data_IF_265677354602
#
_entry.id   IF_265677354602
#
_cell.length_a   1.000
_cell.length_b   1.000
_cell.length_c   1.000
_cell.angle_alpha   90.00
_cell.angle_beta   90.00
_cell.angle_gamma   90.00
#
_symmetry.space_group_name_H-M   'P 1'
#
loop_
_entity.id
_entity.type
_entity.pdbx_description
1 polymer ?
#
# COMPACT_ATOMS: atom_id res chain seq x y z
N UNK A 1 -19.23 10.95 0.91
CA UNK A 1 -19.85 11.39 -0.33
C UNK A 1 -19.73 10.50 -1.32
N UNK A 2 -20.34 9.62 -1.96
CA UNK A 2 -20.19 8.71 -2.81
C UNK A 2 -19.66 9.26 -4.19
N UNK A 3 -18.10 9.09 -4.63
CA UNK A 3 -17.53 9.52 -5.94
C UNK A 3 -17.66 8.70 -6.86
N UNK A 4 -17.39 8.61 -8.21
CA UNK A 4 -16.75 8.07 -9.48
C UNK A 4 -15.93 9.18 -9.97
N UNK A 5 -14.48 8.73 -10.42
CA UNK A 5 -13.81 9.30 -11.28
C UNK A 5 -12.79 8.91 -11.84
N UNK A 6 -12.35 8.98 -13.12
CA UNK A 6 -11.14 7.63 -13.33
C UNK A 6 -9.82 8.11 -12.97
N UNK A 7 -9.00 7.43 -12.66
CA UNK A 7 -7.89 7.15 -12.19
C UNK A 7 -6.72 8.34 -13.29
N UNK A 8 -6.61 8.24 -14.07
CA UNK A 8 -6.45 9.33 -15.30
C UNK A 8 -7.64 9.46 -16.48
N UNK A 9 -6.99 10.40 -17.45
CA UNK A 9 -8.23 10.63 -18.31
C UNK A 9 -8.04 9.03 -19.39
N UNK A 10 -9.67 8.78 -19.76
CA UNK A 10 -9.58 7.98 -20.46
C UNK A 10 -9.00 6.19 -19.73
N UNK A 11 -8.14 6.70 -18.18
CA UNK A 11 -8.28 4.89 -17.48
C UNK A 11 -9.34 4.93 -16.90
N UNK A 12 -8.83 3.24 -16.10
CA UNK A 12 -9.83 2.70 -15.26
C UNK A 12 -10.68 3.42 -14.51
N UNK A 13 -11.98 3.26 -14.55
CA UNK A 13 -12.89 3.58 -13.46
C UNK A 13 -12.65 3.65 -11.76
N UNK A 14 -12.66 4.64 -10.90
CA UNK A 14 -12.31 3.98 -9.92
C UNK A 14 -13.48 4.71 -8.70
N UNK A 15 -14.08 4.25 -7.94
CA UNK A 15 -14.93 4.80 -7.03
C UNK A 15 -14.81 4.82 -5.63
N UNK A 16 -14.51 6.01 -4.60
CA UNK A 16 -14.09 6.48 -3.41
C UNK A 16 -15.46 7.27 -2.86
N UNK A 17 -15.10 7.56 -1.22
CA UNK A 17 -16.05 8.35 -0.74
C UNK A 17 -15.07 8.78 0.19
N UNK A 18 -15.48 10.10 -0.01
CA UNK A 18 -14.80 11.29 0.78
C UNK A 18 -14.21 11.52 2.31
N UNK A 19 -15.58 10.60 2.84
CA UNK A 19 -15.97 10.83 4.18
C UNK A 19 -15.06 9.28 4.79
N UNK A 20 -14.76 8.47 3.59
CA UNK A 20 -13.81 7.58 3.98
C UNK A 20 -12.64 7.29 3.52
N UNK A 21 -11.70 7.55 2.83
CA UNK A 21 -10.75 7.87 2.31
C UNK A 21 -10.33 8.50 0.63
N UNK A 22 -9.97 9.66 0.72
CA UNK A 22 -9.99 9.94 -0.57
C UNK A 22 -8.49 9.60 -1.36
N UNK A 23 -8.53 9.59 -2.10
CA UNK A 23 -7.22 8.99 -2.97
C UNK A 23 -6.01 9.63 -2.58
N UNK A 24 -4.89 9.05 -2.19
CA UNK A 24 -3.84 9.68 -1.67
C UNK A 24 -2.46 9.68 -2.70
N UNK A 25 -1.82 10.92 -2.64
CA UNK A 25 -0.17 10.36 -3.26
C UNK A 25 0.27 9.59 -2.92
N UNK A 26 0.49 9.16 -1.77
CA UNK A 26 1.26 7.75 -1.06
C UNK A 26 0.78 6.85 -1.82
N UNK A 27 -0.46 6.46 -2.21
CA UNK A 27 -0.93 5.30 -2.66
C UNK A 27 -0.34 5.36 -4.15
N UNK A 28 -0.51 6.67 -5.03
CA UNK A 28 -0.02 6.32 -6.25
C UNK A 28 1.32 5.80 -6.57
N UNK A 29 2.35 7.32 -5.69
CA UNK A 29 3.84 6.74 -5.27
C UNK A 29 4.19 5.41 -5.68
N UNK A 30 3.25 4.54 -4.40
CA UNK A 30 3.29 3.36 -3.75
C UNK A 30 3.03 2.29 -5.35
N UNK A 31 2.05 2.91 -6.22
CA UNK A 31 2.12 2.04 -6.67
C UNK A 31 2.69 1.88 -8.27
N UNK A 32 3.49 3.61 -8.17
CA UNK A 32 4.42 3.54 -9.28
C UNK A 32 5.78 2.78 -8.95
N UNK A 33 6.28 2.17 -7.70
CA UNK A 33 6.95 2.18 -6.82
C UNK A 33 7.24 0.62 -6.73
N UNK A 34 6.22 -0.54 -6.39
CA UNK A 34 5.14 -1.75 -6.63
C UNK A 34 6.14 -1.76 -7.94
N UNK A 35 6.71 -3.27 -7.73
CA UNK A 35 6.75 -3.82 -9.59
C UNK A 35 6.53 -5.15 -9.20
N UNK A 36 5.88 -5.67 -9.17
CA UNK A 36 5.09 -7.16 -9.28
C UNK A 36 5.50 -7.64 -11.16
N UNK A 37 5.42 -9.26 -11.19
CA UNK A 37 5.75 -9.53 -11.98
C UNK A 37 4.75 -9.77 -12.34
N UNK A 38 4.20 -10.48 -14.04
CA UNK A 38 2.80 -10.97 -14.65
C UNK A 38 3.18 -12.37 -14.40
N UNK A 39 1.97 -12.49 -14.17
CA UNK A 39 1.13 -13.41 -13.42
C UNK A 39 1.85 -13.94 -11.91
N UNK A 40 2.17 -12.90 -10.89
CA UNK A 40 2.37 -12.89 -9.86
C UNK A 40 1.10 -12.65 -8.68
N UNK A 41 1.20 -13.44 -8.13
CA UNK A 41 0.19 -13.42 -7.11
C UNK A 41 0.56 -12.45 -5.99
N UNK A 42 -0.71 -11.36 -6.04
CA UNK A 42 -0.09 -9.84 -5.10
C UNK A 42 -1.50 -10.11 -3.83
N UNK A 43 -0.79 -9.55 -2.61
CA UNK A 43 -1.86 -9.32 -1.67
C UNK A 43 -1.81 -7.64 -1.25
N UNK A 44 -2.67 -6.96 -1.12
CA UNK A 44 -2.71 -5.20 -1.01
C UNK A 44 -3.31 -5.29 0.24
N UNK A 45 -2.23 -5.36 1.54
CA UNK A 45 -2.79 -5.72 2.92
C UNK A 45 -3.24 -4.03 3.21
N UNK A 46 -4.84 -4.07 3.95
CA UNK A 46 -5.58 -2.80 3.96
C UNK A 46 -5.95 -2.04 3.08
N UNK A 47 -6.47 -2.60 1.95
CA UNK A 47 -6.78 -2.22 0.50
C UNK A 47 -7.60 -0.75 0.40
N UNK A 48 -8.37 -0.52 1.64
CA UNK A 48 -8.89 0.04 1.67
C UNK A 48 -10.06 -0.10 0.52
N UNK A 49 -10.49 1.70 0.15
CA UNK A 49 -10.90 1.41 -1.48
C UNK A 49 -10.84 0.69 -2.59
N UNK A 50 -9.92 -0.06 -2.60
CA UNK A 50 -8.70 -0.71 -3.39
C UNK A 50 -8.03 0.04 -4.33
N UNK A 51 -7.27 1.59 -4.16
CA UNK A 51 -6.85 2.15 -4.98
C UNK A 51 -5.57 1.48 -5.20
N UNK A 52 -4.90 1.07 -4.24
CA UNK A 52 -3.18 0.64 -4.92
C UNK A 52 -3.32 -0.78 -5.69
N UNK A 53 -4.43 -1.88 -5.48
CA UNK A 53 -4.70 -2.33 -6.48
C UNK A 53 -5.18 -2.25 -7.61
N UNK A 54 -6.07 -1.19 -7.87
CA UNK A 54 -6.60 -0.84 -9.41
C UNK A 54 -5.03 -0.02 -10.37
N UNK A 55 -4.35 0.39 -9.74
CA UNK A 55 -3.24 1.15 -9.62
C UNK A 55 -2.13 -0.37 -10.44
N UNK A 56 -2.10 -0.92 -9.61
CA UNK A 56 -1.32 -2.27 -9.73
C UNK A 56 -1.68 -3.17 -10.98
N UNK A 57 -3.18 -3.24 -11.53
CA UNK A 57 -4.05 -4.29 -12.32
C UNK A 57 -4.26 -2.76 -13.68
N UNK A 58 -3.83 -2.18 -13.49
CA UNK A 58 -3.61 -1.03 -14.55
C UNK A 58 -2.60 -1.03 -15.19
N UNK A 59 -1.71 -1.03 -14.27
CA UNK A 59 -0.23 -1.82 -14.99
C UNK A 59 0.00 -2.61 -15.57
N UNK A 60 -0.53 -3.75 -15.07
CA UNK A 60 -0.43 -5.64 -15.31
C UNK A 60 -1.54 -6.02 -14.85
N UNK A 61 -2.19 -6.01 -16.02
CA UNK A 61 -3.71 -7.06 -15.76
C UNK A 61 -3.82 -8.41 -15.55
N UNK A 62 -2.40 -8.92 -15.88
CA UNK A 62 -1.90 -10.04 -15.69
C UNK A 62 -1.83 -11.04 -14.15
N UNK A 63 -1.78 -9.91 -12.85
CA UNK A 63 -1.68 -10.11 -11.94
C UNK A 63 -2.86 -10.96 -11.52
N UNK A 64 -3.19 -11.62 -10.54
CA UNK A 64 -3.62 -12.02 -9.20
C UNK A 64 -3.91 -11.66 -8.22
N UNK A 65 -4.55 -10.53 -7.98
CA UNK A 65 -4.82 -9.58 -6.86
C UNK A 65 -5.43 -10.50 -5.86
N UNK A 66 -5.52 -10.37 -4.52
CA UNK A 66 -6.06 -10.73 -2.94
C UNK A 66 -5.89 -9.43 -2.53
N UNK A 67 -7.37 -9.22 -1.58
CA UNK A 67 -7.33 -7.89 -1.00
C UNK A 67 -8.14 -7.93 0.15
N UNK A 68 -7.10 -7.42 1.33
CA UNK A 68 -7.09 -7.63 2.66
C UNK A 68 -8.32 -6.24 3.16
N UNK A 69 -9.28 -5.84 3.66
CA UNK A 69 -9.94 -4.63 4.17
C UNK A 69 -10.63 -5.13 5.30
N UNK A 70 -10.94 -4.57 6.78
CA UNK A 70 -11.71 -4.69 7.76
C UNK A 70 -12.87 -3.82 7.86
N UNK A 71 -12.78 -2.44 7.04
CA UNK A 71 -13.94 -1.90 7.00
C UNK A 71 -14.59 -2.69 5.52
N UNK A 72 -15.77 -2.77 5.57
CA UNK A 72 -17.12 -3.71 4.71
C UNK A 72 -17.24 -2.40 3.35
N UNK A 73 -17.39 -0.96 4.33
CA UNK A 73 -17.87 0.11 2.94
C UNK A 73 -16.67 -0.03 2.21
N UNK A 74 -15.60 0.34 2.64
CA UNK A 74 -14.10 0.64 1.98
C UNK A 74 -14.10 -0.53 0.96
N UNK A 75 -14.14 -1.87 1.31
CA UNK A 75 -14.44 -2.80 0.54
C UNK A 75 -15.06 -2.96 -0.61
N UNK A 76 -16.46 -2.51 -0.41
CA UNK A 76 -17.43 -2.85 -1.64
C UNK A 76 -17.39 -1.70 -2.20
N UNK A 77 -16.27 -0.92 -1.86
CA UNK A 77 -16.10 0.75 -3.18
C UNK A 77 -15.03 -0.83 -4.23
N UNK A 78 -14.17 -0.71 -3.21
CA UNK A 78 -12.86 -1.55 -3.76
C UNK A 78 -13.64 -2.70 -5.15
N UNK A 79 -14.15 -3.48 -4.50
CA UNK A 79 -15.13 -4.46 -5.64
C UNK A 79 -16.31 -3.67 -6.44
N UNK A 80 -16.64 -2.48 -6.00
CA UNK A 80 -17.24 -1.83 -7.55
C UNK A 80 -15.99 -1.31 -8.61
N UNK A 81 -15.04 -1.19 -7.92
CA UNK A 81 -13.97 -0.40 -8.76
C UNK A 81 -13.50 -1.73 -9.76
N UNK A 82 -13.18 -2.81 -9.20
CA UNK A 82 -12.64 -4.16 -10.50
C UNK A 82 -13.85 -4.39 -11.08
N UNK A 83 -14.97 -4.56 -10.76
CA UNK A 83 -16.13 -4.82 -11.39
C UNK A 83 -16.17 -3.86 -12.71
N UNK A 84 -16.20 -2.58 -12.23
CA UNK A 84 -16.07 -1.77 -13.48
C UNK A 84 -15.61 -1.60 -14.61
N UNK A 85 -14.14 -1.97 -13.96
CA UNK A 85 -12.97 -2.86 -15.12
C UNK A 85 -13.03 -3.94 -15.60
N UNK A 86 -13.77 -5.11 -15.34
CA UNK A 86 -13.95 -6.42 -15.30
C UNK A 86 -12.80 -6.92 -15.33
N UNK A 87 -11.96 -6.45 -13.84
CA UNK A 87 -10.98 -7.28 -13.37
C UNK A 87 -11.35 -8.15 -12.10
N UNK A 88 -10.89 -9.41 -12.06
CA UNK A 88 -11.15 -10.26 -10.90
C UNK A 88 -10.15 -10.38 -9.99
N UNK A 89 -10.55 -10.31 -8.72
CA UNK A 89 -9.87 -10.07 -7.37
C UNK A 89 -10.37 -11.28 -6.13
N UNK A 90 -9.94 -11.63 -5.15
CA UNK A 90 -9.87 -12.23 -3.95
C UNK A 90 -10.26 -11.91 -3.05
N UNK A 91 -11.23 -11.29 -2.20
CA UNK A 91 -11.59 -10.65 -1.42
C UNK A 91 -11.80 -11.14 0.22
N UNK A 92 -11.00 -10.60 1.35
CA UNK A 92 -10.88 -10.87 2.52
C UNK A 92 -11.29 -9.98 2.98
N UNK A 93 -12.30 -10.17 3.62
CA UNK A 93 -12.89 -9.30 4.90
C UNK A 93 -12.50 -9.63 6.44
N UNK A 94 -12.08 -8.49 6.91
CA UNK A 94 -11.92 -8.51 8.38
C UNK A 94 -10.18 -8.18 8.80
N UNK A 95 -9.68 -8.33 9.56
CA UNK A 95 -8.63 -7.86 10.20
C UNK A 95 -7.39 -8.64 9.44
N UNK A 96 -6.75 -7.69 9.02
CA UNK A 96 -4.67 -8.36 8.98
C UNK A 96 -4.16 -9.30 9.34
N UNK A 97 -4.86 -9.02 10.77
CA UNK A 97 -3.91 -10.37 12.02
C UNK A 97 -4.43 -11.81 11.98
N UNK A 98 -6.07 -11.30 11.82
CA UNK A 98 -6.75 -13.12 11.64
C UNK A 98 -7.22 -13.59 10.14
N UNK A 99 -7.21 -12.49 9.00
CA UNK A 99 -8.24 -13.28 8.14
C UNK A 99 -7.26 -12.49 6.87
N UNK A 100 -6.64 -13.51 6.06
CA UNK A 100 -5.59 -13.26 5.18
C UNK A 100 -5.65 -14.80 4.26
N UNK A 101 -4.90 -14.67 3.39
CA UNK A 101 -4.49 -15.67 2.05
C UNK A 101 -3.89 -16.48 2.57
N UNK A 102 -3.74 -18.02 2.31
CA UNK A 102 -2.95 -18.85 2.50
C UNK A 102 -1.63 -18.43 2.99
N UNK A 103 -1.10 -19.05 3.94
CA UNK A 103 0.32 -18.74 4.32
C UNK A 103 1.32 -19.43 3.18
N UNK A 104 2.12 -18.36 2.79
CA UNK A 104 3.60 -18.65 1.95
C UNK A 104 2.48 -18.59 0.89
N UNK A 105 1.86 -18.14 0.08
CA UNK A 105 1.59 -18.43 -1.60
C UNK A 105 1.34 -16.79 -2.20
N UNK A 106 1.68 -16.09 -1.84
CA UNK A 106 1.92 -14.65 -2.21
C UNK A 106 3.34 -14.71 -2.58
N UNK A 107 3.52 -14.18 -4.04
CA UNK A 107 4.46 -13.40 -4.50
C UNK A 107 5.16 -12.24 -4.23
N UNK A 108 3.88 -11.17 -3.74
CA UNK A 108 4.27 -9.83 -3.72
C UNK A 108 3.32 -9.53 -2.56
N UNK A 109 3.75 -8.44 -1.51
CA UNK A 109 2.56 -7.90 -0.96
C UNK A 109 2.85 -6.06 -1.16
N UNK A 110 1.49 -5.49 -0.91
CA UNK A 110 1.67 -4.12 -1.18
C UNK A 110 1.38 -3.77 0.66
N UNK A 111 1.55 -2.57 0.81
CA UNK A 111 0.55 -1.93 1.71
C UNK A 111 0.75 -0.51 1.99
N UNK A 112 -0.13 0.30 1.87
CA UNK A 112 -0.47 1.79 2.30
C UNK A 112 -0.51 1.69 3.57
N UNK A 113 0.00 1.65 4.72
CA UNK A 113 -0.58 1.75 6.30
C UNK A 113 -0.65 2.79 6.67
N UNK A 114 -1.68 3.10 7.42
CA UNK A 114 -2.18 4.13 8.79
C UNK A 114 -0.69 5.00 9.42
N UNK A 115 -0.64 5.75 9.31
CA UNK A 115 0.71 6.53 9.74
C UNK A 115 0.73 6.89 11.41
N UNK A 116 1.01 5.98 12.26
CA UNK A 116 1.05 5.97 13.73
C UNK A 116 1.81 7.01 13.93
N UNK A 117 1.24 8.05 14.72
CA UNK A 117 1.69 9.24 15.21
C UNK A 117 1.67 8.67 17.35
N UNK A 118 2.60 7.91 17.40
CA UNK A 118 2.92 7.53 18.74
C UNK A 118 3.56 9.50 19.19
N UNK A 119 2.75 9.35 20.43
CA UNK A 119 3.49 10.46 21.20
C UNK A 119 3.13 11.85 20.77
N UNK A 120 2.39 12.39 19.68
CA UNK A 120 2.26 13.77 19.96
C UNK A 120 0.60 14.17 20.64
N UNK A 121 0.64 15.09 21.84
CA UNK A 121 -0.46 15.30 22.46
C UNK A 121 -1.23 16.43 22.11
N UNK A 122 -1.45 16.65 20.49
CA UNK A 122 -2.24 17.09 19.67
C UNK A 122 -3.68 17.21 19.48
N UNK A 123 -4.40 17.21 20.17
CA UNK A 123 -5.71 17.33 19.86
C UNK A 123 -5.84 17.28 17.79
N UNK A 124 -6.20 16.89 17.52
CA UNK A 124 -6.41 16.99 15.89
C UNK A 124 -7.88 17.41 15.76
N UNK A 125 -8.83 18.28 14.79
CA UNK A 125 -9.75 18.31 14.39
C UNK A 125 -11.04 17.53 14.56
N UNK A 126 -12.13 17.29 14.44
CA UNK A 126 -12.84 16.02 14.32
C UNK A 126 -13.06 15.14 13.19
N UNK A 127 -12.31 15.15 12.19
CA UNK A 127 -12.04 14.22 11.32
C UNK A 127 -11.63 13.45 11.37
N UNK A 128 -10.53 13.55 12.51
CA UNK A 128 -9.26 12.82 13.12
C UNK A 128 -9.70 11.45 14.08
N UNK A 129 -11.31 11.17 14.79
CA UNK A 129 -11.48 10.85 15.80
C UNK A 129 -11.99 9.49 15.08
N UNK A 130 -12.43 9.06 13.83
CA UNK A 130 -12.53 7.75 13.05
C UNK A 130 -11.59 7.37 12.69
N UNK A 131 -10.28 7.96 12.36
CA UNK A 131 -8.53 7.91 12.44
C UNK A 131 -7.95 7.32 13.25
N UNK A 132 -8.27 7.83 13.93
CA UNK A 132 -7.43 7.69 15.42
C UNK A 132 -8.06 6.51 16.10
N UNK A 133 -9.58 5.84 16.15
CA UNK A 133 -10.09 4.49 16.61
C UNK A 133 -9.47 3.43 15.74
N UNK A 134 -8.82 3.97 14.22
CA UNK A 134 -8.60 2.79 13.30
C UNK A 134 -7.16 2.30 13.77
N UNK A 135 -6.00 3.52 14.11
CA UNK A 135 -4.80 3.59 14.85
C UNK A 135 -4.81 3.16 15.72
N UNK A 136 -5.69 2.35 16.95
CA UNK A 136 -5.32 1.76 18.08
C UNK A 136 -5.54 0.08 17.24
N UNK A 137 -6.22 -0.21 16.48
CA UNK A 137 -6.57 -1.48 15.93
C UNK A 137 -5.11 -2.57 15.02
N UNK A 138 -3.98 -1.65 14.35
CA UNK A 138 -3.33 -2.32 13.63
C UNK A 138 -2.35 -1.31 13.76
N UNK A 139 -0.96 -2.23 13.80
CA UNK A 139 0.42 -1.64 13.83
C UNK A 139 1.39 -1.78 12.64
N UNK A 140 2.71 -1.24 12.85
CA UNK A 140 3.45 -1.83 11.99
C UNK A 140 3.80 -2.98 11.95
N UNK A 141 4.14 -3.39 13.38
CA UNK A 141 4.40 -5.09 13.58
C UNK A 141 3.23 -5.96 12.47
N UNK A 142 2.31 -5.65 13.71
CA UNK A 142 1.02 -6.18 12.67
C UNK A 142 1.16 -6.47 10.89
N UNK A 143 1.08 -5.57 10.32
CA UNK A 143 1.57 -5.29 8.58
C UNK A 143 2.68 -6.16 8.41
N UNK A 144 3.99 -6.12 9.16
CA UNK A 144 4.71 -6.56 9.12
C UNK A 144 4.59 -8.30 8.84
N UNK A 145 4.01 -8.91 10.55
CA UNK A 145 3.67 -10.10 10.78
C UNK A 145 2.58 -10.68 9.40
N UNK A 146 1.90 -10.16 8.89
CA UNK A 146 0.84 -10.62 8.02
C UNK A 146 1.53 -10.69 6.79
N UNK A 147 2.39 -9.79 6.49
CA UNK A 147 3.08 -9.75 5.12
C UNK A 147 4.15 -10.95 5.22
N UNK A 148 4.84 -11.19 5.81
CA UNK A 148 5.87 -12.72 6.28
C UNK A 148 4.53 -13.81 6.43
N UNK A 149 3.44 -14.01 6.78
CA UNK A 149 2.89 -15.17 6.97
C UNK A 149 2.49 -15.15 5.48
N UNK A 150 1.84 -13.99 4.58
CA UNK A 150 1.25 -14.79 3.46
C UNK A 150 2.48 -14.83 2.23
N UNK A 151 3.37 -13.91 2.62
CA UNK A 151 4.54 -14.35 1.28
C UNK A 151 5.29 -15.79 1.56
N UNK A 152 5.49 -16.17 0.40
CA UNK A 152 6.55 -17.30 -0.18
C UNK A 152 7.70 -16.74 0.14
N UNK A 153 8.56 -18.13 0.66
CA UNK A 153 10.57 -17.86 0.70
C UNK A 153 10.61 -16.89 -0.11
N UNK A 154 11.59 -15.92 -0.01
CA UNK A 154 11.99 -14.98 -1.51
C UNK A 154 10.65 -13.73 -1.67
N UNK A 155 9.90 -14.08 -1.52
CA UNK A 155 8.58 -13.23 -1.70
C UNK A 155 9.41 -11.42 -1.55
N UNK A 156 8.28 -10.76 -1.68
CA UNK A 156 8.77 -9.18 -1.98
C UNK A 156 7.68 -8.30 -1.13
N UNK A 157 7.84 -7.27 -0.61
CA UNK A 157 6.48 -6.69 0.20
C UNK A 157 6.87 -5.18 -0.23
N UNK A 158 6.18 -4.34 -0.61
CA UNK A 158 6.73 -3.15 -0.85
C UNK A 158 5.77 -1.94 0.28
N UNK A 159 5.98 -1.22 0.19
CA UNK A 159 5.12 0.01 1.13
C UNK A 159 5.69 1.24 1.31
N UNK A 160 5.08 2.13 2.08
CA UNK A 160 4.97 3.41 1.68
C UNK A 160 5.35 3.79 3.24
N UNK A 161 6.05 4.48 3.54
CA UNK A 161 6.26 5.40 5.06
C UNK A 161 6.36 6.61 5.43
N UNK A 162 6.31 6.92 6.33
CA UNK A 162 6.83 7.97 7.12
C UNK A 162 8.58 8.31 7.06
N UNK A 163 9.37 9.41 6.44
CA UNK A 163 11.04 9.15 6.60
C UNK A 163 11.22 9.22 7.86
N UNK A 164 10.88 9.66 9.16
CA UNK A 164 11.10 10.45 10.15
C UNK A 164 11.06 9.07 11.00
N UNK A 165 10.25 8.07 10.35
CA UNK A 165 10.35 6.43 11.03
C UNK A 165 11.11 5.52 10.42
N UNK A 166 12.00 5.86 9.43
CA UNK A 166 12.79 4.62 8.58
C UNK A 166 13.35 3.66 9.38
N UNK A 167 14.52 4.20 10.51
CA UNK A 167 14.83 3.35 11.87
C UNK A 167 13.85 2.75 11.98
N UNK A 168 12.87 2.62 12.61
CA UNK A 168 11.74 2.03 12.98
C UNK A 168 11.65 1.20 11.89
N UNK A 169 10.75 1.22 10.59
CA UNK A 169 10.57 0.55 9.71
C UNK A 169 11.51 -0.77 9.16
N UNK A 170 13.01 -0.27 9.61
CA UNK A 170 13.92 -1.23 9.02
C UNK A 170 14.08 -2.16 10.37
N UNK A 171 14.22 -1.60 11.15
CA UNK A 171 13.57 -2.94 12.89
C UNK A 171 12.68 -3.63 12.29
N UNK A 172 11.83 -2.95 12.43
CA UNK A 172 10.25 -3.99 12.39
C UNK A 172 10.04 -5.04 11.17
N UNK A 173 11.00 -4.22 9.99
CA UNK A 173 11.18 -5.64 8.80
C UNK A 173 11.85 -6.69 8.90
N UNK A 174 13.66 -6.51 9.36
CA UNK A 174 14.18 -7.12 9.89
C UNK A 174 13.81 -8.39 11.13
N UNK A 175 13.07 -7.58 11.79
CA UNK A 175 12.15 -8.60 13.21
C UNK A 175 11.57 -9.35 12.73
N UNK A 176 10.89 -9.14 11.30
CA UNK A 176 9.87 -10.32 10.64
C UNK A 176 11.06 -10.96 9.67
N UNK A 177 11.99 -11.10 9.34
CA UNK A 177 13.10 -11.74 8.34
C UNK A 177 12.81 -11.52 7.48
N UNK A 178 12.54 -9.76 6.89
CA UNK A 178 12.18 -9.36 5.77
C UNK A 178 13.48 -8.35 5.58
N UNK A 179 14.35 -8.73 4.43
CA UNK A 179 15.71 -7.31 4.22
C UNK A 179 15.30 -6.25 3.68
N UNK A 180 15.52 -5.13 3.67
CA UNK A 180 15.40 -3.66 3.24
C UNK A 180 16.52 -4.21 1.69
N UNK A 181 15.50 -3.63 0.30
CA UNK A 181 16.23 -4.20 -0.60
C UNK A 181 16.53 -3.05 -1.79
N UNK A 182 15.23 -2.37 -2.14
CA UNK A 182 15.12 -1.12 -2.52
C UNK A 182 14.42 -0.09 -1.80
N UNK A 183 14.96 1.42 -1.86
CA UNK A 183 14.36 2.84 -0.93
C UNK A 183 14.43 3.50 -2.08
N UNK A 184 13.23 4.03 -2.21
CA UNK A 184 13.06 5.73 -2.92
C UNK A 184 12.39 7.04 -2.05
N UNK A 185 13.23 7.54 -1.70
CA UNK A 185 12.61 9.07 -1.13
C UNK A 185 11.18 9.55 -2.43
N UNK A 186 10.42 10.44 -1.31
CA UNK A 186 9.46 11.03 -2.57
C UNK A 186 9.35 12.56 -1.52
N UNK A 187 10.03 13.53 -2.48
CA UNK A 187 10.08 14.57 -2.27
C UNK A 187 9.20 15.90 -2.62
N UNK A 188 9.00 17.09 -2.75
CA UNK A 188 8.81 18.32 -3.11
C UNK A 188 9.66 19.09 -2.85
N UNK A 189 10.88 19.33 -2.23
CA UNK A 189 11.76 20.37 -1.95
C UNK A 189 13.07 19.58 -1.84
N UNK A 190 13.94 20.07 -0.76
CA UNK A 190 15.31 19.40 -0.69
C UNK A 190 15.14 18.31 0.66
N UNK A 191 14.18 17.74 1.30
CA UNK A 191 13.54 17.32 2.34
C UNK A 191 12.73 16.14 2.04
N UNK A 192 13.51 15.62 2.21
CA UNK A 192 11.80 14.08 2.06
C UNK A 192 11.02 13.95 2.65
N UNK A 193 9.83 13.28 2.58
CA UNK A 193 8.48 13.44 3.51
C UNK A 193 8.21 12.19 3.21
N UNK A 194 8.12 10.88 2.69
CA UNK A 194 7.83 9.76 1.89
C UNK A 194 9.01 9.35 1.97
N UNK A 195 9.22 7.69 2.34
CA UNK A 195 10.21 6.82 1.73
C UNK A 195 9.25 5.62 1.03
N UNK A 196 9.54 5.35 -0.19
CA UNK A 196 8.85 3.73 -0.41
C UNK A 196 10.06 2.43 -0.18
N UNK A 197 9.95 1.47 0.00
CA UNK A 197 10.61 0.51 0.35
C UNK A 197 10.24 -0.66 0.11
N UNK A 198 11.11 -1.56 -0.31
CA UNK A 198 10.49 -3.05 -1.18
C UNK A 198 12.03 -3.42 -0.61
N UNK A 199 10.78 -4.92 0.45
CA UNK A 199 11.93 -5.74 1.39
C UNK A 199 11.50 -7.29 0.66
N UNK A 200 12.41 -8.40 1.21
CA UNK A 200 12.31 -9.37 0.56
C UNK A 200 12.13 -10.67 1.76
N UNK A 201 11.44 -11.59 2.03
CA UNK A 201 11.49 -12.06 2.67
C UNK A 201 12.66 -13.42 2.63
N UNK A 202 13.71 -12.76 3.63
CA UNK A 202 15.03 -14.29 4.01
C UNK A 202 15.73 -13.38 2.54
N UNK A 203 15.40 -12.28 2.41
CA UNK A 203 16.85 -11.82 2.04
C UNK A 203 18.07 -12.03 2.61
N UNK A 204 19.25 -11.84 1.65
CA UNK A 204 20.41 -11.07 2.19
C UNK A 204 20.74 -9.82 2.44
N UNK A 205 21.94 -9.27 3.09
CA UNK A 205 21.76 -7.86 3.35
C UNK A 205 22.07 -7.09 2.31
N UNK A 206 22.04 -5.90 1.88
CA UNK A 206 22.34 -4.94 0.46
C UNK A 206 21.06 -4.31 0.06
N UNK A 207 21.02 -2.99 0.35
CA UNK A 207 20.21 -2.26 0.16
C UNK A 207 20.69 -1.33 -1.18
N UNK A 208 19.80 -1.12 -2.06
CA UNK A 208 19.78 -0.04 -3.48
C UNK A 208 18.70 0.92 -3.27
N UNK A 209 19.49 2.45 -2.99
CA UNK A 209 18.60 3.66 -3.17
C UNK A 209 18.38 3.75 -4.45
N UNK A 210 17.45 4.52 -4.63
CA UNK A 210 16.80 4.53 -5.74
C UNK A 210 16.88 6.31 -6.12
N UNK A 211 17.66 7.05 -7.44
CA UNK A 211 17.19 8.33 -7.02
C UNK A 211 15.85 8.90 -6.53
N UNK A 212 15.52 10.33 -5.71
CA UNK A 212 14.40 10.43 -5.26
C UNK A 212 13.15 10.97 -6.47
N UNK A 213 12.35 10.43 -5.60
CA UNK A 213 11.10 10.94 -7.17
C UNK A 213 10.32 12.12 -6.25
N UNK A 214 10.96 13.40 -7.60
CA UNK A 214 10.51 14.13 -6.89
C UNK A 214 8.81 14.80 -7.30
N UNK A 215 8.12 14.98 -6.87
CA UNK A 215 7.00 15.84 -6.84
C UNK A 215 6.77 16.76 -7.92
N UNK A 216 5.91 17.14 -8.94
CA UNK A 216 5.82 17.68 -10.14
C UNK A 216 7.16 17.96 -11.00
N UNK A 217 7.84 16.63 -10.88
CA UNK A 217 8.70 16.80 -11.78
C UNK A 217 8.24 15.88 -13.15
N UNK A 218 8.94 15.73 -14.54
CA UNK A 218 8.04 14.85 -15.46
C UNK A 218 8.16 13.43 -15.49
N UNK A 219 8.92 12.78 -14.30
CA UNK A 219 8.76 11.36 -13.73
C UNK A 219 7.66 11.26 -13.07
N UNK A 220 7.17 12.37 -12.50
CA UNK A 220 6.02 12.43 -11.34
C UNK A 220 4.87 12.94 -12.10
N UNK A 221 4.58 12.87 -13.53
CA UNK A 221 3.70 12.58 -14.28
C UNK A 221 3.55 11.07 -14.53
N UNK A 222 4.68 10.17 -14.77
CA UNK A 222 4.14 9.03 -15.16
C UNK A 222 3.44 8.25 -14.11
N UNK A 223 3.81 9.03 -12.66
CA UNK A 223 3.19 8.13 -11.38
C UNK A 223 1.35 8.07 -11.37
N UNK A 224 0.89 9.31 -12.36
CA UNK A 224 -0.28 9.12 -12.36
C UNK A 224 -0.98 8.86 -14.06
N UNK A 225 0.18 8.25 -14.62
CA UNK A 225 -0.10 7.85 -16.09
C UNK A 225 0.08 9.10 -17.42
N UNK A 226 0.47 9.85 -16.64
CA UNK A 226 0.42 11.14 -17.87
C UNK A 226 1.82 11.12 -18.75
#
# INVERSE_FOLDING_TARGET
>A
MLRQDYLWDGGPCFFFDTDLFAPSTDSFALGYFAAPKGGESVCDLGCGTGLLGALLMARNSTLTLHNVEVQENAMALAERTFAANGWAAQWYRGDLRDVLPAAGTMDYAVCNPPYFKTGSGASAPDSSRQTAREETTCTLDDVCAAAKRILRWGGRFALVYRVERLVDLFCTLRAHGMEPKRLRFVQSGDVPSLVLVEARRGGKPGLTIEPPLFIGSAEWDKVYFR
#
